data_IF_884535374909
#
_entry.id   IF_884535374909
#
_cell.length_a   1.000
_cell.length_b   1.000
_cell.length_c   1.000
_cell.angle_alpha   90.00
_cell.angle_beta   90.00
_cell.angle_gamma   90.00
#
_symmetry.space_group_name_H-M   'P 1'
#
loop_
_entity.id
_entity.type
_entity.pdbx_description
1 polymer ?
#
# COMPACT_ATOMS: atom_id res chain seq x y z
N UNK A 1 -3.11 50.48 -15.12
CA UNK A 1 -2.71 49.48 -13.60
C UNK A 1 -3.82 49.22 -12.62
N UNK A 2 -4.72 48.24 -12.31
CA UNK A 2 -5.58 48.04 -11.12
C UNK A 2 -5.05 47.77 -9.65
N UNK A 3 -4.88 48.40 -8.65
CA UNK A 3 -4.60 48.31 -7.34
C UNK A 3 -5.19 47.43 -6.83
N UNK A 4 -4.53 46.89 -6.23
CA UNK A 4 -5.09 46.32 -4.66
C UNK A 4 -6.00 46.72 -4.03
N UNK A 5 -6.49 48.19 -3.75
CA UNK A 5 -6.80 49.15 -3.15
C UNK A 5 -8.42 49.03 -4.25
N UNK A 6 -8.26 48.88 -5.31
CA UNK A 6 -9.61 48.96 -6.65
C UNK A 6 -10.83 48.21 -6.37
N UNK A 7 -10.59 46.95 -5.18
CA UNK A 7 -11.50 45.88 -4.55
C UNK A 7 -11.48 46.33 -3.39
N UNK A 8 -13.19 46.25 -3.19
CA UNK A 8 -13.83 46.66 -2.08
C UNK A 8 -13.98 45.25 -1.57
N UNK A 9 -13.76 44.45 -0.22
CA UNK A 9 -13.35 43.36 0.50
C UNK A 9 -15.21 43.33 0.76
N UNK A 10 -15.66 42.35 0.12
CA UNK A 10 -17.43 41.94 -0.09
C UNK A 10 -17.57 41.83 1.60
N UNK A 11 -18.83 42.02 2.27
CA UNK A 11 -18.99 42.31 3.85
C UNK A 11 -19.11 40.57 3.94
N UNK A 12 -18.15 40.37 4.94
CA UNK A 12 -18.44 38.43 5.32
C UNK A 12 -19.98 38.21 5.87
N UNK A 13 -20.99 39.11 6.40
CA UNK A 13 -22.54 39.05 6.39
C UNK A 13 -23.03 38.27 5.05
N UNK A 14 -23.12 38.71 4.03
CA UNK A 14 -23.45 37.58 3.07
C UNK A 14 -23.27 36.77 2.56
N UNK A 15 -22.24 36.15 3.05
CA UNK A 15 -21.92 34.46 2.82
C UNK A 15 -22.15 33.74 3.87
N UNK A 16 -22.67 34.33 4.88
CA UNK A 16 -23.46 33.43 6.30
C UNK A 16 -25.14 33.02 5.76
N UNK A 17 -25.55 33.10 4.58
CA UNK A 17 -26.91 32.50 4.12
C UNK A 17 -26.61 31.34 2.89
N UNK A 18 -25.78 31.40 2.65
CA UNK A 18 -25.58 30.48 1.54
C UNK A 18 -24.45 29.00 2.07
N UNK A 19 -25.63 27.95 2.33
CA UNK A 19 -24.91 26.65 2.55
C UNK A 19 -24.19 25.96 1.45
N UNK A 20 -22.91 25.83 1.43
CA UNK A 20 -22.46 25.65 0.51
C UNK A 20 -21.45 24.63 1.12
N UNK A 21 -21.80 22.93 1.19
CA UNK A 21 -21.03 22.15 2.08
C UNK A 21 -19.50 21.76 1.41
N UNK A 22 -19.42 21.70 0.01
CA UNK A 22 -18.24 21.20 -0.46
C UNK A 22 -18.47 22.46 -1.97
N UNK A 23 -17.02 23.35 -1.72
CA UNK A 23 -16.74 23.71 -2.94
C UNK A 23 -15.57 23.42 -4.07
N UNK A 24 -15.76 23.13 -5.25
CA UNK A 24 -14.44 23.03 -5.95
C UNK A 24 -14.34 24.06 -7.11
N UNK A 25 -12.59 24.07 -7.11
CA UNK A 25 -12.16 25.01 -8.30
C UNK A 25 -11.68 24.20 -8.96
N UNK A 26 -12.07 24.10 -10.38
CA UNK A 26 -10.97 23.39 -11.30
C UNK A 26 -10.06 23.63 -12.06
N UNK A 27 -9.90 24.68 -12.08
CA UNK A 27 -8.80 25.39 -12.73
C UNK A 27 -8.04 26.66 -12.37
N UNK A 28 -7.29 26.93 -11.32
CA UNK A 28 -6.82 28.22 -10.98
C UNK A 28 -5.17 28.62 -11.44
N UNK A 29 -4.60 29.66 -12.04
CA UNK A 29 -3.73 29.78 -12.79
C UNK A 29 -3.63 31.29 -11.94
N UNK A 30 -3.52 31.47 -10.91
CA UNK A 30 -3.83 32.59 -10.07
C UNK A 30 -1.91 33.01 -9.37
N UNK A 31 -1.76 34.58 -9.30
CA UNK A 31 -0.75 34.74 -8.23
C UNK A 31 -0.70 34.16 -6.95
N UNK A 32 0.15 33.98 -6.42
CA UNK A 32 0.12 33.81 -4.60
C UNK A 32 -0.37 34.86 -4.12
N UNK A 33 -0.32 35.39 -3.82
CA UNK A 33 -0.85 36.58 -2.88
C UNK A 33 -2.87 36.27 -3.31
N UNK A 34 -2.88 36.44 -4.29
CA UNK A 34 -4.68 36.23 -4.39
C UNK A 34 -5.16 34.38 -4.27
N UNK A 35 -4.48 33.82 -4.34
CA UNK A 35 -4.85 32.26 -4.06
C UNK A 35 -5.09 31.99 -2.46
N UNK A 36 -4.40 32.88 -1.77
CA UNK A 36 -3.85 33.09 -0.47
C UNK A 36 -5.35 33.56 -0.04
N UNK A 37 -5.69 34.73 -0.65
CA UNK A 37 -6.89 35.64 -0.26
C UNK A 37 -8.15 34.87 -0.33
N UNK A 38 -7.96 34.12 -1.63
CA UNK A 38 -9.46 33.11 -1.76
C UNK A 38 -9.20 32.34 -0.99
N UNK A 39 -8.22 31.28 -0.20
CA UNK A 39 -8.40 30.76 0.92
C UNK A 39 -8.75 30.83 2.17
N UNK A 40 -8.07 31.97 2.34
CA UNK A 40 -8.86 33.12 3.72
C UNK A 40 -10.39 33.06 3.58
N UNK A 41 -10.60 33.86 2.52
CA UNK A 41 -12.18 34.05 2.18
C UNK A 41 -12.66 32.91 2.59
N UNK A 42 -13.23 31.54 1.48
CA UNK A 42 -13.21 30.52 1.83
C UNK A 42 -13.41 29.89 3.13
N UNK A 43 -12.24 30.20 3.92
CA UNK A 43 -11.86 29.43 5.44
C UNK A 43 -12.95 29.49 6.11
N UNK A 44 -13.62 31.44 6.26
CA UNK A 44 -14.93 31.93 6.94
C UNK A 44 -15.98 32.10 6.44
N UNK A 45 -15.64 30.97 5.38
CA UNK A 45 -17.49 30.72 4.70
C UNK A 45 -17.48 29.73 5.00
N UNK A 46 -18.96 29.01 5.38
CA UNK A 46 -19.80 27.94 5.23
C UNK A 46 -19.29 26.67 4.76
N UNK A 47 -17.92 27.15 3.83
CA UNK A 47 -17.93 25.54 3.31
C UNK A 47 -16.75 25.08 4.11
N UNK A 48 -17.45 23.54 3.87
CA UNK A 48 -16.79 22.57 4.47
C UNK A 48 -15.82 21.69 4.35
N UNK A 49 -15.60 21.99 3.22
CA UNK A 49 -14.97 20.69 2.57
C UNK A 49 -14.21 21.82 0.98
N UNK A 50 -13.17 22.03 0.66
CA UNK A 50 -12.72 22.64 -0.44
C UNK A 50 -12.21 21.73 -1.14
N UNK A 51 -12.30 21.37 -2.45
CA UNK A 51 -11.37 21.01 -3.33
C UNK A 51 -10.67 22.22 -4.39
N UNK A 52 -9.53 21.79 -4.94
CA UNK A 52 -8.82 22.81 -5.90
C UNK A 52 -7.92 22.03 -6.78
N UNK A 53 -8.60 21.90 -8.07
CA UNK A 53 -7.90 21.01 -9.28
C UNK A 53 -7.21 22.06 -10.14
N UNK A 54 -5.71 21.40 -10.23
CA UNK A 54 -5.29 21.97 -11.36
C UNK A 54 -4.39 23.45 -11.02
N UNK A 55 -4.11 23.43 -9.58
CA UNK A 55 -3.60 24.57 -8.77
C UNK A 55 -2.47 25.13 -9.45
N UNK A 56 -2.14 26.07 -10.05
CA UNK A 56 -0.71 26.89 -10.47
C UNK A 56 -0.31 28.14 -9.65
N UNK A 57 1.07 27.98 -9.27
CA UNK A 57 1.15 29.50 -8.70
C UNK A 57 1.70 30.24 -9.40
N UNK A 58 1.88 31.63 -9.67
CA UNK A 58 2.56 32.36 -10.38
C UNK A 58 2.97 33.18 -10.02
N UNK A 59 4.50 34.03 -10.19
CA UNK A 59 4.91 35.37 -9.16
C UNK A 59 5.36 34.80 -8.58
N UNK A 60 6.45 36.08 -8.32
CA UNK A 60 7.55 35.91 -7.21
C UNK A 60 6.90 36.04 -6.07
N UNK A 61 7.12 34.68 -4.83
CA UNK A 61 7.10 35.06 -3.56
C UNK A 61 7.84 35.67 -3.37
N UNK A 62 7.79 37.21 -3.52
CA UNK A 62 8.67 38.48 -2.95
C UNK A 62 9.06 38.12 -1.33
N UNK A 63 10.23 39.03 -1.26
CA UNK A 63 10.09 39.39 0.63
C UNK A 63 8.99 39.39 1.02
N UNK A 64 7.92 38.96 1.40
CA UNK A 64 6.83 39.10 2.28
C UNK A 64 7.81 38.84 3.41
N UNK A 65 8.15 40.70 3.66
CA UNK A 65 8.99 40.93 4.49
C UNK A 65 7.46 40.51 6.16
N UNK A 66 7.85 40.27 7.09
CA UNK A 66 7.12 39.69 8.05
C UNK A 66 6.13 41.15 8.59
N UNK A 67 6.70 42.23 8.28
CA UNK A 67 5.54 43.21 7.87
C UNK A 67 4.83 43.42 6.84
N UNK A 68 4.63 42.52 6.21
CA UNK A 68 3.78 42.58 4.93
C UNK A 68 2.79 40.93 5.32
N UNK A 69 3.22 40.79 6.23
CA UNK A 69 2.22 39.66 6.44
C UNK A 69 1.83 39.39 8.02
N UNK A 70 2.46 40.92 8.90
CA UNK A 70 1.98 41.26 10.18
C UNK A 70 0.59 41.73 10.23
N UNK A 71 0.22 42.53 9.31
CA UNK A 71 -1.29 42.50 9.39
C UNK A 71 -2.45 41.76 8.94
N UNK A 72 -1.90 40.61 8.35
CA UNK A 72 -2.66 39.34 8.15
C UNK A 72 -2.48 38.32 9.68
N UNK A 73 -1.53 38.45 10.36
CA UNK A 73 -1.04 37.40 11.29
C UNK A 73 -1.39 37.98 12.46
N UNK A 74 -1.03 39.16 12.45
CA UNK A 74 -1.93 40.13 14.49
C UNK A 74 -3.18 39.78 13.93
N UNK A 75 -3.66 39.47 13.12
CA UNK A 75 -5.32 39.36 12.40
C UNK A 75 -5.19 37.51 12.38
N UNK A 76 -4.19 37.32 12.22
CA UNK A 76 -4.04 35.62 12.04
C UNK A 76 -4.48 35.04 13.78
N UNK A 77 -3.56 35.57 14.96
CA UNK A 77 -4.13 34.72 15.85
C UNK A 77 -5.32 35.14 16.50
N UNK A 78 -6.08 36.57 15.72
CA UNK A 78 -7.56 36.22 16.39
C UNK A 78 -8.52 35.64 15.64
N UNK A 79 -7.83 35.24 14.04
CA UNK A 79 -8.77 34.79 12.70
C UNK A 79 -8.47 33.63 13.32
N UNK A 80 -7.35 32.29 13.81
CA UNK A 80 -7.53 31.77 14.53
C UNK A 80 -8.55 31.01 15.15
N UNK A 81 -8.89 31.74 15.92
CA UNK A 81 -9.91 32.24 16.95
C UNK A 81 -11.12 31.76 16.38
N UNK A 82 -11.34 32.50 15.17
CA UNK A 82 -12.72 32.82 14.72
C UNK A 82 -13.15 31.05 13.98
N UNK A 83 -13.37 30.76 14.56
CA UNK A 83 -13.95 29.03 14.54
C UNK A 83 -14.37 29.14 13.01
N UNK A 84 -13.98 28.42 11.59
CA UNK A 84 -13.91 28.20 10.24
C UNK A 84 -14.87 26.84 10.62
N UNK A 85 -15.93 26.86 9.36
CA UNK A 85 -16.20 25.57 9.31
C UNK A 85 -15.80 24.54 8.33
N UNK A 86 -14.63 24.90 7.56
CA UNK A 86 -13.94 24.02 7.35
C UNK A 86 -13.69 22.78 7.94
N UNK A 87 -13.71 21.83 7.28
CA UNK A 87 -13.44 20.22 7.93
C UNK A 87 -12.12 19.63 6.57
N UNK A 88 -12.06 19.96 6.09
CA UNK A 88 -10.98 19.39 5.00
C UNK A 88 -10.41 20.47 3.70
N UNK A 89 -9.30 20.33 2.97
CA UNK A 89 -8.94 20.49 2.07
C UNK A 89 -8.14 20.18 0.85
N UNK A 90 -7.99 19.45 -0.17
CA UNK A 90 -7.56 18.94 -0.79
C UNK A 90 -7.15 19.67 -2.12
N UNK A 91 -5.98 19.55 -2.74
CA UNK A 91 -4.96 20.47 -3.56
C UNK A 91 -4.40 19.38 -4.52
N UNK A 92 -5.02 19.06 -5.88
CA UNK A 92 -4.80 17.84 -6.48
C UNK A 92 -3.38 18.83 -8.16
N UNK A 93 -2.77 18.07 -8.66
CA UNK A 93 -2.31 18.93 -9.36
C UNK A 93 -1.39 19.84 -9.56
N UNK A 94 -0.79 20.12 -8.09
CA UNK A 94 -0.45 21.64 -7.94
C UNK A 94 1.03 21.94 -8.54
N UNK A 95 1.20 23.07 -9.58
CA UNK A 95 2.32 23.61 -10.40
C UNK A 95 2.63 25.02 -9.71
N UNK A 96 3.79 24.53 -9.04
CA UNK A 96 4.88 25.87 -8.86
C UNK A 96 5.62 26.50 -10.11
N UNK A 97 5.23 27.70 -10.80
CA UNK A 97 5.79 28.74 -11.54
C UNK A 97 6.52 29.38 -10.82
N UNK A 98 7.14 29.67 -9.84
CA UNK A 98 7.61 29.79 -8.92
C UNK A 98 8.73 29.64 -8.61
N UNK A 99 10.02 30.58 -8.92
CA UNK A 99 11.56 30.69 -8.92
C UNK A 99 11.96 30.51 -6.96
N UNK A 100 11.72 31.26 -6.49
CA UNK A 100 11.92 31.09 -4.74
C UNK A 100 10.76 31.55 -3.89
N UNK A 101 10.56 30.74 -3.36
CA UNK A 101 9.09 30.41 -1.73
C UNK A 101 9.73 30.17 -0.61
N UNK A 102 9.80 30.95 0.26
CA UNK A 102 10.12 30.46 1.77
C UNK A 102 9.33 29.01 1.98
N UNK A 103 9.65 27.85 2.19
CA UNK A 103 8.91 27.01 1.99
C UNK A 103 8.14 26.40 3.53
N UNK A 104 9.27 27.10 4.73
CA UNK A 104 8.83 26.73 5.56
C UNK A 104 7.11 27.37 6.44
N UNK A 105 7.29 28.99 5.97
CA UNK A 105 5.83 29.52 6.08
C UNK A 105 4.65 28.98 5.47
N UNK A 106 4.68 28.29 3.99
CA UNK A 106 3.82 27.73 3.21
C UNK A 106 3.87 26.26 4.08
N UNK A 107 4.48 25.47 4.61
CA UNK A 107 4.50 24.40 5.13
C UNK A 107 3.90 24.23 6.40
N UNK A 108 4.00 25.61 7.21
CA UNK A 108 3.69 25.93 8.56
C UNK A 108 2.07 26.25 8.35
N UNK A 109 1.63 27.15 7.03
CA UNK A 109 0.06 27.04 6.84
C UNK A 109 -0.59 25.85 6.81
N UNK A 110 -0.01 24.76 6.20
CA UNK A 110 -0.52 23.32 5.81
C UNK A 110 -0.53 22.98 7.65
N UNK A 111 0.78 22.79 8.09
CA UNK A 111 0.79 21.83 9.22
C UNK A 111 -0.28 22.57 10.85
N UNK A 112 -0.35 23.45 10.61
CA UNK A 112 -1.04 24.17 11.72
C UNK A 112 -2.93 24.43 11.29
N UNK A 113 -3.25 23.80 10.31
CA UNK A 113 -4.58 23.73 10.26
C UNK A 113 -5.31 23.50 11.00
N UNK A 114 -6.30 23.89 11.60
CA UNK A 114 -7.75 22.89 12.31
C UNK A 114 -8.74 22.82 11.43
N UNK A 115 -8.25 21.51 10.50
CA UNK A 115 -9.00 20.81 9.60
C UNK A 115 -9.20 19.45 10.27
N UNK A 116 -9.93 18.25 9.62
CA UNK A 116 -9.73 16.71 10.17
C UNK A 116 -9.20 16.25 8.60
N UNK A 117 -9.30 16.79 7.53
CA UNK A 117 -8.85 15.79 6.64
C UNK A 117 -8.13 16.95 5.77
N UNK A 118 -6.44 16.68 5.08
CA UNK A 118 -6.04 17.16 4.51
C UNK A 118 -5.25 16.12 3.43
N UNK A 119 -5.63 16.94 1.74
CA UNK A 119 -4.88 15.82 1.08
C UNK A 119 -4.12 17.02 0.18
N UNK A 120 -2.60 16.97 -0.12
CA UNK A 120 -1.84 17.64 -1.26
C UNK A 120 -1.63 16.67 -2.18
N UNK A 121 -1.97 16.21 -3.56
CA UNK A 121 -2.17 15.09 -4.27
C UNK A 121 -0.91 16.02 -5.59
N UNK A 122 -0.08 15.16 -6.32
CA UNK A 122 0.96 15.84 -7.18
C UNK A 122 1.04 16.61 -7.19
N UNK A 123 2.13 17.61 -6.32
CA UNK A 123 2.96 19.08 -5.93
C UNK A 123 3.82 19.07 -5.87
N UNK A 124 4.60 17.90 -6.17
CA UNK A 124 6.50 17.88 -5.82
C UNK A 124 7.02 18.72 -4.64
N UNK A 125 5.67 18.49 -3.45
CA UNK A 125 6.32 18.63 -2.42
C UNK A 125 7.89 17.77 -1.52
N UNK A 126 8.92 18.13 -1.43
CA UNK A 126 10.05 17.45 -0.80
C UNK A 126 9.89 17.25 0.56
N UNK A 127 8.83 18.10 1.16
CA UNK A 127 9.28 18.40 3.06
C UNK A 127 7.70 18.56 3.23
N UNK A 128 7.05 18.27 4.41
CA UNK A 128 6.12 18.89 5.16
C UNK A 128 6.50 18.79 6.82
N UNK A 129 5.84 20.01 7.47
CA UNK A 129 6.19 20.34 8.83
C UNK A 129 5.27 19.42 9.98
N UNK A 130 6.16 19.02 10.70
CA UNK A 130 5.38 18.48 12.23
C UNK A 130 4.58 19.41 12.44
N UNK A 131 3.04 19.38 13.17
CA UNK A 131 2.53 20.52 13.82
C UNK A 131 3.07 20.73 15.29
N UNK A 132 3.17 22.53 15.81
CA UNK A 132 3.60 22.70 16.58
C UNK A 132 3.55 22.35 18.01
N UNK A 133 1.67 22.18 18.04
CA UNK A 133 0.74 21.31 18.83
C UNK A 133 -0.41 20.28 18.25
N UNK A 134 -0.93 19.71 19.28
CA UNK A 134 -1.76 18.53 19.10
C UNK A 134 -2.74 19.25 17.85
N UNK A 135 -2.64 18.39 16.53
CA UNK A 135 -3.47 18.54 15.17
C UNK A 135 -4.55 17.94 15.77
N UNK A 136 -6.37 18.33 14.29
CA UNK A 136 -7.15 18.02 14.52
C UNK A 136 -7.38 16.99 13.41
N UNK A 137 -5.78 17.11 12.91
CA UNK A 137 -6.35 16.11 12.00
C UNK A 137 -6.54 14.45 11.70
N UNK A 138 -7.48 13.79 11.16
CA UNK A 138 -7.62 12.82 10.94
C UNK A 138 -7.34 11.74 9.53
N UNK A 139 -6.90 12.50 8.48
CA UNK A 139 -6.67 11.76 7.52
C UNK A 139 -5.57 12.87 6.86
N UNK A 140 -4.62 12.81 6.59
CA UNK A 140 -3.55 13.17 5.93
C UNK A 140 -3.61 11.85 4.64
N UNK A 141 -3.42 12.88 3.31
CA UNK A 141 -2.69 12.43 2.02
C UNK A 141 -2.10 13.24 1.32
N UNK A 142 -0.78 12.97 0.84
CA UNK A 142 0.25 13.64 0.58
C UNK A 142 0.83 12.48 -0.58
N UNK A 143 0.21 11.60 -1.44
CA UNK A 143 0.58 10.82 -2.58
C UNK A 143 1.17 12.32 -3.54
N UNK A 144 2.05 10.91 -4.16
CA UNK A 144 2.69 11.77 -5.89
C UNK A 144 3.23 12.99 -5.33
N UNK A 145 4.52 13.22 -4.04
CA UNK A 145 5.34 14.28 -3.86
C UNK A 145 6.29 13.38 -4.20
N UNK A 146 7.55 14.48 -3.45
CA UNK A 146 8.52 14.08 -3.23
C UNK A 146 9.19 14.30 -1.96
N UNK A 147 8.31 13.75 -1.19
CA UNK A 147 8.62 13.16 0.31
C UNK A 147 9.55 11.94 0.43
N UNK A 148 10.58 12.15 1.49
CA UNK A 148 11.46 11.34 1.91
C UNK A 148 11.50 10.93 3.22
N UNK A 149 11.80 9.89 3.75
CA UNK A 149 12.04 9.72 4.99
C UNK A 149 12.74 10.45 6.10
N UNK A 150 12.42 11.57 5.95
CA UNK A 150 12.62 12.59 6.97
C UNK A 150 11.17 13.25 7.18
N UNK A 151 10.17 12.40 6.69
CA UNK A 151 9.28 13.30 7.13
C UNK A 151 8.38 13.11 8.54
N UNK A 152 7.95 13.72 8.93
CA UNK A 152 7.40 13.72 10.54
C UNK A 152 8.33 13.09 11.47
N UNK A 153 9.69 13.01 11.36
CA UNK A 153 10.52 12.44 11.95
C UNK A 153 10.62 12.75 13.63
N UNK A 154 9.72 11.75 14.97
CA UNK A 154 9.58 13.04 15.69
C UNK A 154 8.37 13.47 15.97
N UNK A 155 7.74 13.70 15.37
CA UNK A 155 6.51 14.03 15.71
C UNK A 155 5.20 13.78 16.43
N UNK A 156 5.16 14.12 17.55
CA UNK A 156 4.44 14.00 18.79
C UNK A 156 3.39 14.26 18.73
N UNK A 157 2.23 15.33 17.93
CA UNK A 157 1.31 16.10 17.43
C UNK A 157 0.26 15.25 17.21
N UNK A 158 0.46 14.51 16.09
CA UNK A 158 -0.44 13.77 15.08
C UNK A 158 -1.44 12.45 15.69
N UNK A 159 -1.52 13.04 17.32
CA UNK A 159 -2.27 11.69 18.23
C UNK A 159 -3.39 11.12 17.88
N UNK A 160 -4.31 12.43 16.63
CA UNK A 160 -5.62 12.31 16.36
C UNK A 160 -5.68 11.45 14.89
N UNK A 161 -4.67 11.41 14.23
CA UNK A 161 -4.38 10.95 13.18
C UNK A 161 -5.12 9.06 12.85
N UNK A 162 -5.78 8.88 11.60
CA UNK A 162 -6.09 7.88 11.62
C UNK A 162 -5.70 7.13 10.49
N UNK A 163 -6.02 7.93 9.60
CA UNK A 163 -5.42 7.32 8.24
C UNK A 163 -3.82 8.03 7.54
N UNK A 164 -3.20 7.80 7.24
CA UNK A 164 -2.12 8.47 6.19
C UNK A 164 -1.46 8.12 4.96
N UNK A 165 -1.90 8.58 4.11
CA UNK A 165 -1.23 8.25 2.64
C UNK A 165 -0.37 8.81 2.15
N UNK A 166 0.45 8.05 2.02
CA UNK A 166 2.02 8.69 1.35
C UNK A 166 2.52 7.65 0.45
N UNK A 167 1.59 7.36 -0.47
CA UNK A 167 2.41 6.27 -1.96
C UNK A 167 2.51 6.92 -2.81
N UNK A 168 3.49 6.26 -3.46
CA UNK A 168 4.06 7.63 -4.80
C UNK A 168 5.19 8.23 -4.27
N UNK A 169 5.76 8.31 -3.19
CA UNK A 169 7.14 8.97 -2.74
C UNK A 169 8.30 8.76 -2.90
N UNK A 170 9.58 9.16 -2.18
CA UNK A 170 10.80 8.64 -2.30
C UNK A 170 11.52 8.60 -0.84
N UNK A 171 10.42 7.78 -0.06
CA UNK A 171 10.75 6.55 1.12
C UNK A 171 11.60 5.76 0.49
N UNK A 172 12.99 5.51 1.20
CA UNK A 172 13.72 4.41 1.58
C UNK A 172 13.92 3.46 2.53
N UNK A 173 13.59 4.09 3.85
CA UNK A 173 14.07 3.15 4.84
C UNK A 173 12.66 3.25 5.90
N UNK A 174 12.55 1.56 5.27
CA UNK A 174 11.61 0.72 6.48
C UNK A 174 11.20 1.69 7.73
N UNK A 175 12.75 1.71 8.65
CA UNK A 175 13.08 1.47 10.12
C UNK A 175 12.38 3.54 10.18
N UNK A 176 12.77 3.86 9.64
CA UNK A 176 12.77 5.18 9.96
C UNK A 176 11.02 5.45 9.86
N UNK A 177 10.58 4.75 8.78
CA UNK A 177 8.41 4.48 9.19
C UNK A 177 8.58 4.33 9.91
N UNK A 178 8.64 2.96 10.62
CA UNK A 178 8.09 2.09 11.43
C UNK A 178 8.18 3.93 12.76
N UNK A 179 9.64 4.24 12.97
CA UNK A 179 9.75 5.36 13.85
C UNK A 179 9.09 6.84 13.88
N UNK A 180 8.83 6.60 12.75
CA UNK A 180 8.16 8.29 12.34
C UNK A 180 6.51 8.12 12.81
N UNK A 181 6.00 6.62 12.87
CA UNK A 181 4.90 6.52 13.42
C UNK A 181 4.32 6.26 14.53
N UNK A 182 5.49 6.00 15.10
CA UNK A 182 5.47 5.26 16.70
C UNK A 182 4.64 6.41 17.96
N UNK A 183 4.76 7.29 17.27
CA UNK A 183 4.01 8.10 18.64
C UNK A 183 2.53 8.61 17.86
N UNK A 184 2.23 8.02 16.80
CA UNK A 184 0.31 8.70 16.45
C UNK A 184 -0.46 7.55 16.76
N UNK A 185 -0.82 7.66 17.90
CA UNK A 185 -1.72 6.77 18.63
C UNK A 185 -3.35 6.50 18.04
N UNK A 186 -3.15 6.93 17.52
CA UNK A 186 -4.82 6.73 16.65
C UNK A 186 -4.70 5.78 15.01
N UNK A 187 -3.20 5.75 15.01
CA UNK A 187 -3.10 5.30 13.36
C UNK A 187 -3.58 3.93 12.71
N UNK A 188 -4.55 4.26 12.15
CA UNK A 188 -5.11 2.19 11.73
C UNK A 188 -4.65 2.07 10.64
N UNK A 189 -4.44 3.02 9.41
CA UNK A 189 -4.34 2.61 8.49
C UNK A 189 -3.17 3.33 7.37
N UNK A 190 -2.02 3.04 7.68
CA UNK A 190 -1.05 3.57 6.38
C UNK A 190 -0.64 3.36 5.41
N UNK A 191 -0.63 3.87 3.94
CA UNK A 191 -0.21 3.70 2.54
C UNK A 191 1.17 3.94 2.83
N UNK A 192 1.66 3.29 2.35
CA UNK A 192 3.75 3.53 2.00
C UNK A 192 3.68 2.87 0.20
N UNK A 193 2.90 2.14 -0.52
CA UNK A 193 2.92 1.58 -1.65
C UNK A 193 3.75 2.80 -2.56
N UNK A 194 4.30 1.88 -3.25
CA UNK A 194 5.24 2.89 -4.89
C UNK A 194 6.08 3.79 -4.01
N UNK A 195 6.77 3.31 -3.12
CA UNK A 195 7.97 4.22 -3.46
C UNK A 195 9.24 2.96 -3.29
N UNK A 196 10.47 3.43 -2.35
CA UNK A 196 11.81 2.78 -2.65
C UNK A 196 12.34 2.10 -1.32
N UNK A 197 11.02 1.60 -0.50
CA UNK A 197 11.34 1.26 1.05
C UNK A 197 12.37 -0.31 0.93
N UNK A 198 13.51 -0.52 1.81
CA UNK A 198 14.12 -1.24 1.89
C UNK A 198 13.90 -1.40 3.01
N UNK A 199 14.52 -2.99 3.23
CA UNK A 199 14.96 -3.41 5.16
C UNK A 199 16.30 -3.92 5.09
N UNK A 200 17.62 -3.66 5.71
CA UNK A 200 18.97 -4.22 5.15
C UNK A 200 19.46 -4.53 6.20
N UNK A 201 18.50 -4.47 7.24
CA UNK A 201 19.10 -4.40 9.09
C UNK A 201 18.37 -5.38 9.74
N UNK A 202 18.82 -6.89 9.90
CA UNK A 202 17.97 -7.82 10.59
C UNK A 202 17.68 -7.30 11.95
N UNK A 203 18.66 -6.50 12.98
CA UNK A 203 18.93 -6.22 14.09
C UNK A 203 18.59 -5.06 14.96
N UNK A 204 17.84 -4.65 14.01
CA UNK A 204 17.76 -3.18 14.55
C UNK A 204 15.67 -3.34 14.61
N UNK A 205 14.90 -3.14 16.07
CA UNK A 205 13.60 -3.35 16.13
C UNK A 205 12.52 -2.41 15.96
N UNK A 206 11.99 -2.55 14.96
CA UNK A 206 10.89 -1.31 14.55
C UNK A 206 10.05 -0.84 15.36
N UNK A 207 9.68 0.30 15.94
CA UNK A 207 8.60 0.50 16.66
C UNK A 207 7.79 1.33 15.71
N UNK A 208 6.17 0.30 15.87
CA UNK A 208 5.33 0.82 14.73
C UNK A 208 3.76 1.79 15.99
N UNK A 209 3.19 2.42 15.50
CA UNK A 209 1.74 2.89 16.23
C UNK A 209 1.44 1.16 16.37
N UNK A 210 1.01 1.23 18.01
CA UNK A 210 0.53 0.28 18.26
C UNK A 210 -1.33 -0.32 17.98
N UNK A 211 -1.94 1.37 17.01
CA UNK A 211 -3.10 0.78 16.52
C UNK A 211 -3.11 0.61 14.95
N UNK A 212 -2.17 0.33 14.54
CA UNK A 212 -2.00 0.69 13.57
C UNK A 212 -2.81 -1.38 12.83
N UNK A 213 -3.25 -1.51 11.92
CA UNK A 213 -4.33 -2.41 11.82
C UNK A 213 -3.91 -2.23 9.92
N UNK A 214 -3.79 -1.77 9.12
CA UNK A 214 -4.22 -2.19 8.06
C UNK A 214 -2.32 -1.22 7.02
N UNK A 215 -1.47 -1.84 6.58
CA UNK A 215 -0.04 -1.72 6.03
C UNK A 215 -0.70 -1.82 5.02
N UNK A 216 0.10 -0.76 3.89
CA UNK A 216 0.01 -1.08 2.16
C UNK A 216 2.00 -0.60 2.29
N UNK A 217 3.02 -2.14 2.04
CA UNK A 217 4.14 -1.83 1.64
C UNK A 217 4.17 -2.31 -0.30
N UNK A 218 2.88 -2.36 -0.47
CA UNK A 218 3.39 -2.65 -1.84
C UNK A 218 4.36 -2.08 -2.81
N UNK A 219 4.64 -2.24 -4.20
CA UNK A 219 5.40 -1.58 -5.01
C UNK A 219 6.84 -1.63 -4.74
N UNK A 220 7.15 -1.48 -3.68
CA UNK A 220 8.48 -1.51 -2.61
C UNK A 220 10.12 -2.11 -3.20
N UNK A 221 11.01 -2.02 -2.61
CA UNK A 221 11.90 -2.91 -2.75
C UNK A 221 12.70 -3.42 -1.69
N UNK A 222 10.99 -4.14 -1.14
CA UNK A 222 11.33 -4.93 0.13
C UNK A 222 12.09 -6.57 -0.62
N UNK A 223 12.45 -7.27 0.74
CA UNK A 223 13.41 -8.81 0.57
C UNK A 223 12.83 -9.43 2.27
N UNK A 224 12.91 -10.52 1.95
CA UNK A 224 12.71 -11.47 3.31
C UNK A 224 12.87 -10.97 4.45
N UNK A 225 13.67 -9.79 4.34
CA UNK A 225 13.80 -8.94 5.44
C UNK A 225 12.96 -8.59 6.44
N UNK A 226 12.33 -8.01 5.81
CA UNK A 226 10.95 -7.39 5.86
C UNK A 226 10.03 -7.56 7.20
N UNK A 227 10.23 -9.24 7.42
CA UNK A 227 9.57 -9.84 8.45
C UNK A 227 9.94 -9.79 9.62
N UNK A 228 10.77 -9.05 10.01
CA UNK A 228 11.51 -8.58 11.51
C UNK A 228 11.09 -7.57 11.65
N UNK A 229 10.73 -6.57 10.60
CA UNK A 229 9.89 -5.19 10.76
C UNK A 229 9.00 -4.67 10.88
N UNK A 230 8.13 -5.81 10.46
CA UNK A 230 6.45 -5.92 11.13
C UNK A 230 5.67 -4.83 11.40
N UNK A 231 4.53 -4.50 12.34
CA UNK A 231 3.56 -4.35 13.51
C UNK A 231 3.08 -5.78 13.79
N UNK A 232 3.37 -6.03 14.97
CA UNK A 232 2.33 -7.43 15.52
C UNK A 232 1.19 -7.00 15.59
N UNK A 233 0.43 -5.98 15.54
CA UNK A 233 -0.95 -6.13 15.42
C UNK A 233 -1.51 -5.78 14.15
N UNK A 234 -1.08 -5.90 13.23
CA UNK A 234 -1.18 -5.88 11.77
C UNK A 234 -2.58 -6.74 11.19
N UNK A 235 -3.29 -6.23 10.82
CA UNK A 235 -4.55 -7.13 10.47
C UNK A 235 -4.84 -7.66 8.94
N UNK A 236 -4.65 -6.54 8.39
CA UNK A 236 -3.98 -6.36 6.57
C UNK A 236 -2.43 -6.14 6.19
N UNK A 237 -2.10 -6.76 5.50
CA UNK A 237 -0.77 -6.52 4.92
C UNK A 237 -0.59 -6.81 3.84
N UNK A 238 0.19 -5.68 2.94
CA UNK A 238 0.05 -5.73 1.51
C UNK A 238 1.71 -5.63 1.35
N UNK A 239 2.19 -6.91 1.10
CA UNK A 239 3.52 -6.79 0.35
C UNK A 239 3.84 -7.18 -0.77
N UNK A 240 2.81 -6.58 -1.76
CA UNK A 240 2.58 -6.98 -3.39
C UNK A 240 3.85 -6.69 -4.09
N UNK A 241 4.13 -7.02 -4.93
CA UNK A 241 5.14 -6.23 -5.96
C UNK A 241 6.24 -6.09 -5.26
N UNK A 242 7.13 -7.10 -4.57
CA UNK A 242 8.52 -6.74 -3.42
C UNK A 242 9.13 -7.33 -4.57
N UNK A 243 10.35 -8.06 -3.60
CA UNK A 243 11.22 -8.99 -4.31
C UNK A 243 11.80 -9.91 -3.08
N UNK A 244 10.84 -10.32 -2.34
CA UNK A 244 10.95 -11.00 -1.54
C UNK A 244 10.32 -13.14 -2.12
N UNK A 245 11.78 -13.66 -1.51
CA UNK A 245 11.54 -15.15 -1.81
C UNK A 245 11.18 -16.05 -1.32
N UNK A 246 11.30 -15.62 0.36
CA UNK A 246 10.50 -16.27 1.28
C UNK A 246 10.02 -15.92 2.46
N UNK A 247 9.18 -16.49 3.09
CA UNK A 247 8.77 -16.03 4.67
C UNK A 247 9.68 -16.78 5.68
N UNK A 248 10.27 -15.78 6.29
CA UNK A 248 11.15 -16.90 7.27
C UNK A 248 10.87 -17.59 8.27
N UNK A 249 11.16 -18.69 9.23
CA UNK A 249 10.70 -19.39 10.08
C UNK A 249 11.50 -18.18 10.98
N UNK A 250 10.64 -18.07 12.53
CA UNK A 250 11.00 -17.52 13.60
C UNK A 250 11.26 -16.03 13.48
N UNK A 251 9.94 -15.80 12.55
CA UNK A 251 9.88 -14.00 12.83
C UNK A 251 8.49 -13.70 13.14
N UNK A 252 8.58 -12.31 14.23
CA UNK A 252 7.88 -12.02 14.97
C UNK A 252 6.13 -12.66 14.46
N UNK A 253 5.37 -12.70 15.94
CA UNK A 253 4.28 -13.60 15.61
C UNK A 253 3.40 -12.00 15.14
N UNK A 254 2.72 -12.55 13.92
CA UNK A 254 1.44 -11.36 13.53
C UNK A 254 0.27 -12.43 13.88
N UNK A 255 -0.10 -12.15 15.06
CA UNK A 255 -1.02 -13.15 15.60
C UNK A 255 -2.40 -12.61 15.24
N UNK A 256 -2.51 -11.30 14.86
CA UNK A 256 -4.06 -10.54 14.40
C UNK A 256 -4.07 -10.55 12.56
N UNK A 257 -3.18 -11.24 12.10
CA UNK A 257 -2.95 -10.88 10.45
C UNK A 257 -4.16 -12.19 10.30
N UNK A 258 -4.93 -11.32 9.45
CA UNK A 258 -6.32 -11.99 8.59
C UNK A 258 -5.47 -12.31 7.11
N UNK A 259 -5.23 -11.10 6.38
CA UNK A 259 -5.07 -10.84 5.44
C UNK A 259 -3.50 -10.59 4.69
N UNK A 260 -3.02 -11.42 3.53
CA UNK A 260 -1.42 -11.89 3.61
C UNK A 260 -1.39 -11.20 1.95
N UNK A 261 -1.45 -10.29 1.22
CA UNK A 261 -0.94 -9.89 0.16
C UNK A 261 0.71 -10.51 -0.18
N UNK A 262 1.05 -11.60 -1.30
CA UNK A 262 2.24 -11.35 -1.53
C UNK A 262 2.55 -11.77 -2.89
N UNK A 263 1.30 -11.45 -3.61
CA UNK A 263 1.48 -11.29 -4.93
C UNK A 263 2.67 -10.87 -5.94
N UNK A 264 2.53 -10.89 -7.18
CA UNK A 264 4.03 -10.75 -7.69
C UNK A 264 5.55 -10.51 -6.98
N UNK A 265 5.65 -11.20 -6.22
CA UNK A 265 7.15 -11.51 -5.47
C UNK A 265 7.75 -13.08 -6.42
N UNK A 266 8.59 -13.50 -5.47
CA UNK A 266 9.33 -14.87 -6.24
C UNK A 266 9.69 -15.83 -5.17
N UNK A 267 8.40 -16.23 -4.75
CA UNK A 267 8.32 -17.29 -3.63
C UNK A 267 8.14 -18.36 -4.41
N UNK A 268 9.30 -19.18 -4.05
CA UNK A 268 9.34 -20.73 -4.49
C UNK A 268 8.26 -21.72 -3.99
N UNK A 269 7.54 -21.35 -2.69
CA UNK A 269 6.80 -22.10 -2.01
C UNK A 269 5.95 -20.85 -1.29
N UNK A 270 4.69 -22.07 -0.73
CA UNK A 270 3.74 -21.36 0.01
C UNK A 270 4.35 -21.68 1.19
N UNK A 271 4.41 -20.49 1.97
CA UNK A 271 4.64 -19.61 3.12
C UNK A 271 3.93 -20.78 4.60
N UNK A 272 4.40 -21.35 5.17
CA UNK A 272 3.82 -21.68 6.46
C UNK A 272 3.08 -20.79 7.49
N UNK A 273 1.57 -21.01 7.89
CA UNK A 273 1.23 -19.84 8.80
C UNK A 273 1.58 -19.80 10.19
N UNK A 274 2.75 -20.55 10.77
CA UNK A 274 3.20 -20.75 12.17
C UNK A 274 3.13 -18.96 13.12
N UNK A 275 3.96 -18.22 11.57
CA UNK A 275 3.86 -16.52 12.48
C UNK A 275 2.61 -15.85 12.01
N UNK A 276 1.79 -16.65 11.44
CA UNK A 276 0.52 -15.98 11.51
C UNK A 276 -1.07 -16.86 11.33
N UNK A 277 -1.04 -17.22 12.28
CA UNK A 277 -2.00 -18.00 13.06
C UNK A 277 -3.48 -18.09 12.88
N UNK A 278 -3.61 -16.41 12.52
CA UNK A 278 -5.00 -16.43 12.26
C UNK A 278 -5.34 -15.69 10.66
N UNK A 279 -4.52 -16.22 10.31
CA UNK A 279 -4.46 -15.55 8.51
C UNK A 279 -5.85 -16.42 7.96
N UNK A 280 -6.38 -15.57 7.03
CA UNK A 280 -8.19 -16.10 6.28
C UNK A 280 -7.61 -16.27 5.22
N UNK A 281 -6.59 -15.22 4.30
CA UNK A 281 -6.87 -14.35 3.13
C UNK A 281 -5.34 -14.63 2.76
N UNK A 282 -4.84 -15.27 2.18
CA UNK A 282 -3.60 -15.68 1.41
C UNK A 282 -3.57 -15.62 -0.05
N UNK A 283 -2.92 -14.40 -0.52
CA UNK A 283 -2.53 -14.54 -2.02
C UNK A 283 -0.87 -14.17 -2.29
N UNK A 284 -0.68 -15.11 -2.84
CA UNK A 284 1.00 -15.46 -3.76
C UNK A 284 1.03 -15.35 -5.41
N UNK A 285 -0.20 -15.00 -5.83
CA UNK A 285 -0.27 -15.08 -7.42
C UNK A 285 1.07 -14.87 -8.07
N UNK A 286 1.22 -14.97 -9.30
CA UNK A 286 2.35 -14.24 -9.70
C UNK A 286 3.54 -14.74 -9.63
N UNK A 287 3.88 -15.58 -8.56
CA UNK A 287 5.07 -16.20 -7.96
C UNK A 287 5.71 -17.03 -8.58
N UNK A 288 6.79 -17.79 -8.28
CA UNK A 288 7.69 -18.83 -8.84
C UNK A 288 7.56 -20.27 -8.55
N UNK A 289 6.43 -20.41 -7.99
CA UNK A 289 5.58 -21.46 -6.64
C UNK A 289 5.58 -22.71 -8.26
N UNK A 290 6.17 -23.77 -7.99
CA UNK A 290 5.96 -24.94 -8.85
C UNK A 290 5.09 -26.01 -8.38
N UNK A 291 5.47 -26.70 -7.12
CA UNK A 291 4.48 -27.51 -6.95
C UNK A 291 4.33 -27.26 -5.05
N UNK A 292 3.05 -26.53 -5.09
CA UNK A 292 3.00 -26.28 -3.73
C UNK A 292 2.34 -27.86 -2.93
N UNK A 293 2.75 -27.81 -1.48
CA UNK A 293 2.34 -28.98 -0.62
C UNK A 293 0.76 -28.97 -0.72
N UNK A 294 0.64 -30.23 -0.59
CA UNK A 294 -0.85 -30.57 -0.65
C UNK A 294 -1.55 -30.48 0.91
N UNK A 295 -0.72 -30.90 2.04
CA UNK A 295 -0.82 -30.59 3.42
C UNK A 295 -0.97 -29.06 3.36
N UNK A 296 -0.64 -28.26 2.76
CA UNK A 296 -0.57 -26.95 3.20
C UNK A 296 -2.33 -26.50 3.90
N UNK A 297 -3.54 -26.77 3.65
CA UNK A 297 -4.63 -26.42 4.31
C UNK A 297 -4.38 -27.31 5.53
N UNK A 298 -3.86 -28.40 6.05
CA UNK A 298 -3.71 -29.06 7.40
C UNK A 298 -2.47 -27.89 8.07
N UNK A 299 -1.86 -27.62 7.45
CA UNK A 299 -0.66 -26.72 8.41
C UNK A 299 -1.43 -25.69 8.87
N UNK A 300 -2.34 -25.16 7.65
CA UNK A 300 -3.04 -23.86 7.67
C UNK A 300 -4.52 -23.58 7.81
N UNK A 301 -5.18 -24.54 8.73
CA UNK A 301 -6.39 -24.62 9.05
C UNK A 301 -7.81 -23.86 8.77
N UNK A 302 -7.05 -22.42 9.39
CA UNK A 302 -7.67 -21.09 9.37
C UNK A 302 -7.59 -20.20 8.06
N UNK A 303 -7.45 -20.77 7.05
CA UNK A 303 -7.17 -20.11 5.97
C UNK A 303 -8.31 -20.70 5.06
N UNK A 304 -8.58 -19.42 4.79
CA UNK A 304 -10.18 -19.88 3.82
C UNK A 304 -10.19 -19.46 2.10
N UNK A 305 -9.62 -18.60 2.17
CA UNK A 305 -9.18 -18.48 0.62
C UNK A 305 -7.76 -18.26 0.40
N UNK A 306 -7.16 -19.12 -0.86
CA UNK A 306 -5.99 -19.44 -1.15
C UNK A 306 -5.91 -18.57 -2.66
N UNK A 307 -5.19 -17.25 -3.07
CA UNK A 307 -5.08 -17.24 -4.61
C UNK A 307 -3.64 -17.43 -4.48
N UNK A 308 -3.41 -18.14 -5.52
CA UNK A 308 -1.89 -19.18 -5.81
C UNK A 308 -2.50 -19.16 -7.52
N UNK A 309 -2.88 -18.86 -8.05
CA UNK A 309 -3.12 -18.62 -9.66
C UNK A 309 -1.73 -17.81 -10.24
N UNK A 310 -1.50 -18.18 -11.21
CA UNK A 310 -0.46 -17.28 -12.23
C UNK A 310 1.21 -18.01 -11.83
N UNK A 311 0.84 -18.76 -11.02
CA UNK A 311 2.44 -19.66 -10.73
C UNK A 311 3.00 -20.33 -12.31
N UNK A 312 4.25 -20.93 -12.22
CA UNK A 312 4.77 -21.46 -13.13
C UNK A 312 4.61 -23.00 -12.53
N UNK A 313 3.50 -23.51 -12.64
CA UNK A 313 2.93 -25.36 -12.16
C UNK A 313 3.51 -26.11 -12.54
N UNK A 314 4.77 -26.87 -12.10
CA UNK A 314 5.19 -27.90 -12.52
C UNK A 314 4.00 -29.54 -12.65
N UNK A 315 3.48 -29.98 -13.47
CA UNK A 315 2.62 -30.85 -13.67
C UNK A 315 3.02 -32.28 -13.73
N UNK A 316 3.59 -32.43 -12.49
CA UNK A 316 4.34 -33.83 -11.84
C UNK A 316 3.32 -34.48 -11.01
N UNK A 317 3.32 -35.21 -10.24
CA UNK A 317 2.75 -36.52 -9.56
C UNK A 317 2.92 -35.47 -8.09
N UNK A 318 3.66 -34.83 -7.59
CA UNK A 318 3.05 -34.23 -6.54
C UNK A 318 2.25 -33.20 -6.86
N UNK A 319 2.14 -32.56 -7.91
CA UNK A 319 0.54 -31.41 -8.21
C UNK A 319 -0.30 -32.29 -7.90
N UNK A 320 -0.54 -33.10 -8.67
CA UNK A 320 -1.58 -34.05 -8.70
C UNK A 320 -2.14 -34.44 -7.31
N UNK A 321 -1.27 -34.44 -5.94
CA UNK A 321 -2.09 -34.29 -4.77
C UNK A 321 -2.43 -33.08 -4.40
N UNK A 322 -1.86 -32.48 -4.97
CA UNK A 322 -2.31 -30.55 -4.73
C UNK A 322 -3.50 -30.28 -5.37
N UNK A 323 -3.63 -31.12 -6.26
CA UNK A 323 -4.91 -30.35 -7.15
C UNK A 323 -6.56 -31.30 -6.37
N UNK A 324 -5.40 -32.83 -5.80
CA UNK A 324 -7.30 -33.10 -4.86
C UNK A 324 -7.25 -32.40 -3.95
N UNK A 325 -6.46 -31.40 -3.05
CA UNK A 325 -6.67 -31.24 -1.82
C UNK A 325 -8.00 -29.51 -2.26
N UNK A 326 -7.66 -28.73 -3.59
CA UNK A 326 -8.54 -28.24 -3.81
C UNK A 326 -10.15 -28.97 -4.41
N UNK A 327 -10.59 -29.94 -4.76
CA UNK A 327 -11.48 -30.88 -4.29
C UNK A 327 -12.34 -31.23 -3.09
N UNK A 328 -11.21 -31.52 -2.01
CA UNK A 328 -11.83 -31.92 -0.64
C UNK A 328 -11.53 -30.38 0.32
N UNK A 329 -10.79 -29.33 -0.10
CA UNK A 329 -10.98 -27.82 0.43
C UNK A 329 -12.40 -27.38 0.79
N UNK A 330 -12.97 -27.53 -0.53
CA UNK A 330 -14.42 -26.89 -0.13
C UNK A 330 -14.08 -25.53 -1.45
N UNK A 331 -13.12 -25.72 -2.37
CA UNK A 331 -13.38 -24.36 -3.24
C UNK A 331 -12.64 -23.50 -2.81
N UNK A 332 -11.62 -23.71 -1.88
CA UNK A 332 -10.77 -22.71 -1.09
C UNK A 332 -9.73 -22.02 -1.71
N UNK A 333 -9.31 -22.67 -3.64
CA UNK A 333 -8.37 -21.80 -4.37
C UNK A 333 -9.27 -20.76 -5.18
N UNK A 334 -8.83 -19.51 -4.88
CA UNK A 334 -9.40 -18.45 -6.01
C UNK A 334 -9.12 -18.33 -6.94
N UNK A 335 -10.31 -17.93 -8.29
CA UNK A 335 -9.65 -17.99 -9.37
C UNK A 335 -9.71 -19.71 -10.25
N UNK A 336 -10.28 -20.89 -9.22
CA UNK A 336 -10.31 -21.83 -10.07
C UNK A 336 -10.92 -22.38 -10.93
N UNK A 337 -10.71 -22.53 -12.17
CA UNK A 337 -9.18 -22.97 -12.20
C UNK A 337 -8.92 -22.26 -13.21
N UNK A 338 -9.73 -21.31 -14.19
CA UNK A 338 -9.07 -20.69 -14.76
C UNK A 338 -7.56 -19.85 -14.78
N UNK A 339 -6.99 -19.66 -13.77
CA UNK A 339 -5.66 -18.97 -13.15
C UNK A 339 -4.59 -20.32 -12.99
N UNK A 340 -5.00 -21.66 -13.28
CA UNK A 340 -4.12 -22.96 -12.52
C UNK A 340 -4.01 -23.49 -13.69
N UNK A 341 -2.86 -23.30 -14.59
CA UNK A 341 -2.06 -23.83 -15.86
C UNK A 341 -1.28 -24.56 -15.62
N UNK A 342 -0.54 -25.56 -16.18
CA UNK A 342 1.09 -26.04 -16.06
C UNK A 342 1.26 -25.19 -16.83
N UNK A 343 2.95 -24.86 -16.35
CA UNK A 343 3.91 -24.75 -17.56
C UNK A 343 4.69 -25.51 -17.76
N UNK A 344 5.27 -26.24 -16.84
CA UNK A 344 6.08 -27.45 -17.20
C UNK A 344 5.53 -28.65 -16.62
N UNK A 345 6.02 -29.86 -17.29
CA UNK A 345 6.67 -30.05 -18.54
C UNK A 345 5.90 -29.57 -19.92
N UNK A 346 6.92 -29.25 -21.19
CA UNK A 346 6.58 -28.33 -22.29
C UNK A 346 5.89 -29.41 -23.15
N UNK A 347 5.20 -30.21 -22.80
CA UNK A 347 4.28 -31.15 -23.76
C UNK A 347 2.49 -31.11 -23.08
N UNK A 348 2.66 -30.48 -21.70
CA UNK A 348 1.03 -30.07 -21.05
C UNK A 348 1.47 -28.62 -20.56
N UNK A 349 2.21 -28.05 -21.34
CA UNK A 349 1.95 -26.30 -21.13
C UNK A 349 0.65 -25.81 -21.79
N UNK A 350 -0.12 -25.06 -21.07
CA UNK A 350 -0.97 -24.56 -20.91
C UNK A 350 -2.14 -25.00 -20.53
N UNK A 351 -2.02 -26.46 -19.62
CA UNK A 351 -3.17 -27.53 -19.43
C UNK A 351 -3.80 -26.75 -18.45
N UNK A 352 -4.71 -26.61 -18.05
CA UNK A 352 -5.78 -26.62 -17.28
C UNK A 352 -5.42 -27.23 -16.26
N UNK A 353 -4.81 -27.39 -15.17
CA UNK A 353 -4.53 -28.10 -13.95
C UNK A 353 -5.85 -28.98 -13.47
N UNK A 354 -7.17 -28.75 -13.78
CA UNK A 354 -8.40 -29.17 -13.52
C UNK A 354 -8.38 -30.38 -14.32
N UNK A 355 -8.04 -30.40 -15.38
CA UNK A 355 -8.18 -31.54 -16.66
C UNK A 355 -6.65 -32.12 -16.62
N UNK A 356 -5.57 -32.06 -16.00
CA UNK A 356 -4.17 -32.61 -16.05
C UNK A 356 -4.62 -33.61 -14.71
N UNK A 357 -4.19 -34.96 -15.26
CA UNK A 357 -4.01 -36.16 -14.66
C UNK A 357 -2.88 -37.22 -15.22
N UNK A 358 -2.28 -37.70 -14.12
CA UNK A 358 -1.52 -38.96 -14.11
C UNK A 358 -1.90 -40.33 -13.80
N UNK A 359 -1.45 -41.35 -14.45
CA UNK A 359 -1.77 -42.79 -14.01
C UNK A 359 -0.90 -42.88 -12.60
N UNK A 360 -1.77 -43.78 -11.94
CA UNK A 360 -0.77 -44.35 -10.84
C UNK A 360 0.15 -45.00 -11.34
N UNK A 361 0.33 -45.94 -12.34
CA UNK A 361 1.23 -46.21 -13.20
C UNK A 361 2.35 -45.58 -13.06
N UNK A 362 2.31 -44.16 -13.63
CA UNK A 362 3.37 -43.09 -14.03
C UNK A 362 3.97 -42.63 -13.00
N UNK A 363 2.80 -41.98 -11.36
CA UNK A 363 3.30 -41.64 -10.49
C UNK A 363 4.52 -42.87 -9.58
N UNK A 364 4.33 -44.31 -9.76
CA UNK A 364 4.79 -45.02 -8.72
C UNK A 364 5.78 -45.78 -9.69
N UNK A 365 7.20 -45.85 -9.36
CA UNK A 365 8.18 -45.81 -10.13
C UNK A 365 8.41 -47.51 -9.88
N UNK A 366 8.21 -48.08 -8.68
CA UNK A 366 8.12 -49.32 -8.53
C UNK A 366 7.19 -50.38 -9.18
N UNK A 367 5.79 -49.50 -9.52
CA UNK A 367 4.93 -50.22 -10.28
C UNK A 367 5.28 -50.08 -11.66
N UNK A 368 5.63 -48.83 -12.13
CA UNK A 368 6.68 -48.97 -13.79
C UNK A 368 7.53 -49.92 -14.23
N UNK A 369 8.21 -50.29 -12.90
CA UNK A 369 9.78 -51.00 -13.07
C UNK A 369 9.19 -52.12 -13.37
N UNK A 370 8.17 -53.06 -12.47
CA UNK A 370 7.46 -53.75 -12.32
C UNK A 370 6.36 -54.36 -13.72
N UNK A 371 6.01 -53.52 -13.57
CA UNK A 371 4.91 -53.23 -15.10
C UNK A 371 6.13 -53.34 -16.31
N UNK A 372 7.28 -52.92 -16.51
CA UNK A 372 8.02 -52.74 -17.41
C UNK A 372 8.50 -54.29 -17.82
N UNK A 373 9.08 -54.48 -16.44
CA UNK A 373 9.60 -55.93 -16.26
C UNK A 373 8.57 -57.26 -17.00
N UNK A 374 7.54 -57.34 -16.02
CA UNK A 374 6.72 -58.46 -16.52
C UNK A 374 6.60 -57.96 -18.24
N UNK A 375 5.84 -57.03 -18.72
CA UNK A 375 5.82 -56.81 -20.28
C UNK A 375 7.33 -57.08 -20.91
N UNK A 376 8.51 -56.83 -20.72
CA UNK A 376 9.61 -57.57 -21.30
C UNK A 376 9.69 -58.92 -21.02
N UNK A 377 9.26 -59.67 -20.25
CA UNK A 377 10.10 -60.94 -20.29
C UNK A 377 8.90 -61.76 -20.52
N UNK A 378 7.11 -61.21 -21.13
CA UNK A 378 6.26 -62.05 -21.79
C UNK A 378 6.65 -61.39 -23.44
N UNK A 379 6.94 -60.13 -23.81
CA UNK A 379 7.97 -60.19 -24.98
C UNK A 379 9.01 -61.49 -25.64
N UNK A 380 9.64 -61.39 -24.42
CA UNK A 380 10.56 -62.07 -24.67
C UNK A 380 10.60 -63.70 -25.04
N UNK A 381 8.94 -64.47 -23.88
CA UNK A 381 8.75 -65.39 -24.29
C UNK A 381 8.13 -65.86 -25.18
N UNK A 382 7.45 -64.43 -25.50
CA UNK A 382 6.78 -64.71 -27.44
C UNK A 382 7.66 -64.54 -28.29
N UNK A 383 8.42 -63.89 -28.36
CA UNK A 383 9.99 -64.30 -28.83
C UNK A 383 10.37 -65.15 -29.37
N UNK A 384 10.63 -65.90 -28.17
CA UNK A 384 11.07 -67.22 -27.78
C UNK A 384 10.38 -68.38 -28.34
N UNK A 385 9.33 -68.18 -28.41
CA UNK A 385 8.20 -69.32 -29.00
C UNK A 385 8.05 -68.81 -30.38
N UNK A 386 7.68 -67.81 -30.71
CA UNK A 386 7.79 -67.42 -32.11
C UNK A 386 9.32 -68.41 -32.62
N UNK A 387 10.08 -67.95 -32.55
CA UNK A 387 11.88 -68.44 -32.68
C UNK A 387 11.82 -70.37 -32.61
N UNK A 388 11.05 -70.58 -31.79
CA UNK A 388 11.21 -72.26 -31.82
C UNK A 388 10.09 -72.89 -31.92
N UNK A 389 9.12 -72.75 -33.23
CA UNK A 389 8.19 -73.26 -33.62
C UNK A 389 8.66 -72.35 -35.61
#
# INVERSE_FOLDING_TARGET
>A
SLSYKDFPSPSLTLLKKVKTTDLMLDTLDLQWAIILQLFLLIWYSPVEQLTVRNLTFRGPVGELTEYEFLPLLGSLEHVISLGGSMKGLTLEHVRNKVYYFNQEILYRQFSEMNVTSLTIYDACMPHMLCPNRTSSFQYLNFSRNALTDELFQNCGTLTDLKFLILQRNKFESLLKVSFMTSRMTSLKHLDMSRNLLRHDVADTQCQWAESLTELDLSSNQLTDAVFACLPVNVKRLDLQNNQITSVPTGMAELKSLAELNLAANRLADLPGCGGFVSLEYLNVEMNSILTPSADFFQRCPRVRELQAGQNPFKCSCELQEFIRVERQSGGRLFGWPAAYTCEYPEDLRGTQLKDFHLSELACNTTLLLVTALLLTLVLVAVVAFLCIC
#
